data_IF_860995023705
#
_entry.id   IF_860995023705
#
_cell.length_a   1.000
_cell.length_b   1.000
_cell.length_c   1.000
_cell.angle_alpha   90.00
_cell.angle_beta   90.00
_cell.angle_gamma   90.00
#
_symmetry.space_group_name_H-M   'P 1'
#
loop_
_entity.id
_entity.type
_entity.pdbx_description
1 polymer ?
#
# COMPACT_ATOMS: atom_id res chain seq x y z
N UNK A 1 40.86 34.78 33.09
CA UNK A 1 41.10 33.43 32.16
C UNK A 1 40.32 32.84 33.01
N UNK A 2 39.81 33.18 33.63
CA UNK A 2 38.19 32.30 34.63
C UNK A 2 36.89 32.22 33.72
N UNK A 3 36.66 33.81 33.35
CA UNK A 3 35.31 33.99 32.90
C UNK A 3 35.22 33.33 31.22
N UNK A 4 36.39 33.12 30.74
CA UNK A 4 36.45 32.21 29.03
C UNK A 4 36.45 31.05 29.62
N UNK A 5 36.36 30.13 30.93
CA UNK A 5 36.20 28.77 30.86
C UNK A 5 34.98 28.58 31.22
N UNK A 6 34.30 29.48 32.21
CA UNK A 6 32.62 29.58 32.69
C UNK A 6 31.69 29.58 31.52
N UNK A 7 31.92 30.47 30.69
CA UNK A 7 31.12 30.85 29.23
C UNK A 7 31.53 29.39 28.63
N UNK A 8 32.58 28.63 28.15
CA UNK A 8 32.88 27.69 27.32
C UNK A 8 32.05 26.32 27.88
N UNK A 9 32.62 26.30 29.33
CA UNK A 9 31.69 25.20 30.29
C UNK A 9 29.78 25.03 29.48
N UNK A 10 29.32 26.58 29.90
CA UNK A 10 28.08 26.59 29.92
C UNK A 10 27.50 26.44 28.17
N UNK A 11 28.51 26.83 27.07
CA UNK A 11 28.18 26.68 26.15
C UNK A 11 28.42 24.89 25.54
N UNK A 12 28.81 24.23 26.48
CA UNK A 12 29.27 22.51 25.87
C UNK A 12 27.94 21.66 26.70
N UNK A 13 27.20 22.23 27.87
CA UNK A 13 26.16 21.72 28.62
C UNK A 13 24.74 22.45 27.61
N UNK A 14 25.28 23.76 27.04
CA UNK A 14 23.80 23.94 26.55
C UNK A 14 23.57 22.68 25.07
N UNK A 15 25.00 22.63 24.56
CA UNK A 15 25.48 21.69 22.94
C UNK A 15 25.09 20.39 23.08
N UNK A 16 25.09 19.67 24.50
CA UNK A 16 25.11 18.79 24.95
C UNK A 16 23.59 18.18 25.76
N UNK A 17 23.09 19.34 25.95
CA UNK A 17 21.06 19.48 26.04
C UNK A 17 20.75 19.07 24.44
N UNK A 18 20.79 20.02 23.79
CA UNK A 18 19.84 20.07 22.83
C UNK A 18 20.67 19.20 21.71
N UNK A 19 21.37 18.56 21.86
CA UNK A 19 22.02 16.82 21.02
C UNK A 19 20.72 15.64 22.11
N UNK A 20 20.64 15.50 22.73
CA UNK A 20 20.24 15.35 23.93
C UNK A 20 18.74 15.31 23.16
N UNK A 21 18.42 16.27 23.54
CA UNK A 21 16.84 16.66 23.26
C UNK A 21 16.53 16.20 21.68
N UNK A 22 17.38 16.08 20.43
CA UNK A 22 17.17 15.98 19.19
C UNK A 22 16.96 15.01 19.20
N UNK A 23 17.98 13.73 19.85
CA UNK A 23 17.86 12.24 20.16
C UNK A 23 16.72 11.80 20.84
N UNK A 24 16.17 12.57 21.80
CA UNK A 24 14.75 12.22 22.31
C UNK A 24 13.91 12.36 21.22
N UNK A 25 13.85 13.52 20.46
CA UNK A 25 12.89 13.80 19.98
C UNK A 25 12.93 12.54 18.34
N UNK A 26 13.93 12.41 18.05
CA UNK A 26 14.22 11.34 16.75
C UNK A 26 13.78 9.77 17.21
N UNK A 27 13.77 9.69 18.52
CA UNK A 27 13.38 7.98 18.82
C UNK A 27 12.29 8.58 18.82
N UNK A 28 11.05 9.25 19.75
CA UNK A 28 9.77 9.61 19.95
C UNK A 28 9.03 9.65 18.23
N UNK A 29 10.01 10.50 17.19
CA UNK A 29 8.99 10.73 16.21
C UNK A 29 9.54 9.39 15.56
N UNK A 30 10.50 8.43 15.74
CA UNK A 30 10.65 7.21 14.91
C UNK A 30 9.66 6.41 15.91
N UNK A 31 8.98 5.91 16.71
CA UNK A 31 8.37 5.28 17.73
C UNK A 31 6.88 4.91 17.36
N UNK A 32 6.15 6.63 17.08
CA UNK A 32 4.61 6.45 17.24
C UNK A 32 3.86 7.32 16.50
N UNK A 33 4.36 7.72 14.85
CA UNK A 33 3.09 7.66 14.13
C UNK A 33 3.96 7.57 12.62
N UNK A 34 4.46 7.72 12.17
CA UNK A 34 5.39 7.86 10.51
C UNK A 34 4.87 5.98 10.16
N UNK A 35 5.45 4.90 11.10
CA UNK A 35 5.41 3.50 10.62
C UNK A 35 4.18 2.76 10.76
N UNK A 36 3.21 3.52 11.30
CA UNK A 36 1.82 2.62 10.99
C UNK A 36 1.29 3.47 10.11
N UNK A 37 0.41 5.20 10.00
CA UNK A 37 0.07 5.63 8.96
C UNK A 37 0.98 5.11 7.46
N UNK A 38 2.16 4.95 7.41
CA UNK A 38 2.87 4.61 6.22
C UNK A 38 2.55 2.99 5.67
N UNK A 39 1.96 2.04 7.17
CA UNK A 39 1.83 1.01 6.87
C UNK A 39 0.71 0.82 6.25
N UNK A 40 -0.32 1.33 6.29
CA UNK A 40 -1.78 1.22 5.91
C UNK A 40 -1.82 1.92 4.88
N UNK A 41 -1.30 2.70 4.75
CA UNK A 41 -0.82 3.33 3.44
C UNK A 41 -0.26 2.66 2.33
N UNK A 42 0.60 1.85 2.74
CA UNK A 42 1.46 1.00 1.73
C UNK A 42 0.51 -0.51 1.73
N UNK A 43 -0.55 -1.18 2.29
CA UNK A 43 -1.25 -1.80 2.64
C UNK A 43 -2.54 -1.57 1.75
N UNK A 44 -3.24 -0.20 1.67
CA UNK A 44 -4.00 -0.03 1.00
C UNK A 44 -3.46 0.01 -0.28
N UNK A 45 -2.67 0.25 -1.08
CA UNK A 45 -1.93 0.40 -2.03
C UNK A 45 -1.09 -0.74 -2.89
N UNK A 46 -1.24 -1.35 -2.15
CA UNK A 46 -0.99 -2.95 -2.33
C UNK A 46 -2.16 -3.26 -2.59
N UNK A 47 -3.33 -3.36 -2.04
CA UNK A 47 -4.36 -3.97 -2.54
C UNK A 47 -5.08 -3.43 -3.68
N UNK A 48 -5.02 -2.12 -3.91
CA UNK A 48 -5.44 -1.14 -4.98
C UNK A 48 -4.56 -1.66 -6.45
N UNK A 49 -3.20 -2.16 -5.96
CA UNK A 49 -2.57 -2.39 -7.67
C UNK A 49 -2.98 -3.64 -7.52
N UNK A 50 -2.85 -5.04 -6.63
CA UNK A 50 -3.47 -5.67 -7.01
C UNK A 50 -4.92 -6.18 -7.73
N UNK A 51 -5.89 -5.09 -7.16
CA UNK A 51 -7.28 -5.19 -7.97
C UNK A 51 -7.00 -4.68 -9.35
N UNK A 52 -6.44 -3.68 -9.25
CA UNK A 52 -6.04 -3.34 -10.73
C UNK A 52 -5.14 -4.27 -12.02
N UNK A 53 -4.37 -4.99 -11.27
CA UNK A 53 -3.64 -6.12 -11.99
C UNK A 53 -4.75 -7.37 -12.41
N UNK A 54 -5.63 -7.46 -11.31
CA UNK A 54 -6.81 -8.45 -11.59
C UNK A 54 -7.73 -7.93 -12.79
N UNK A 55 -8.23 -7.14 -13.09
CA UNK A 55 -8.80 -6.70 -13.69
C UNK A 55 -8.64 -6.10 -15.07
N UNK A 56 -7.05 -6.16 -15.51
CA UNK A 56 -6.20 -6.20 -16.33
C UNK A 56 -6.13 -7.85 -16.89
N UNK A 57 -5.71 -8.04 -16.27
CA UNK A 57 -6.25 -10.05 -16.80
C UNK A 57 -7.15 -10.05 -17.06
N UNK A 58 -7.98 -9.97 -16.53
CA UNK A 58 -9.65 -9.98 -16.84
C UNK A 58 -9.96 -9.75 -18.49
N UNK A 59 -9.70 -8.18 -18.48
CA UNK A 59 -9.88 -7.51 -20.12
C UNK A 59 -8.88 -8.47 -20.63
N UNK A 60 -7.50 -8.71 -20.51
CA UNK A 60 -7.10 -9.52 -21.54
C UNK A 60 -7.55 -10.95 -21.78
N UNK A 61 -8.81 -11.48 -21.18
CA UNK A 61 -9.23 -12.75 -21.17
C UNK A 61 -10.23 -12.78 -22.08
N UNK A 62 -11.16 -11.38 -21.66
CA UNK A 62 -12.20 -11.41 -22.41
C UNK A 62 -11.59 -10.92 -24.06
N UNK A 63 -10.50 -10.18 -24.32
CA UNK A 63 -10.59 -9.93 -25.42
C UNK A 63 -9.77 -11.47 -26.22
N UNK A 64 -9.06 -11.80 -25.61
CA UNK A 64 -8.73 -13.41 -26.51
C UNK A 64 -9.89 -14.43 -26.13
N UNK A 65 -10.66 -14.14 -25.33
CA UNK A 65 -12.24 -14.80 -25.47
C UNK A 65 -12.80 -14.18 -27.01
N UNK A 66 -13.42 -13.03 -26.75
CA UNK A 66 -13.89 -12.39 -28.40
C UNK A 66 -12.95 -12.68 -29.52
N UNK A 67 -11.32 -12.77 -29.40
CA UNK A 67 -10.90 -12.79 -31.03
C UNK A 67 -10.82 -14.61 -31.04
N UNK A 68 -11.06 -15.42 -30.48
CA UNK A 68 -11.02 -17.04 -30.92
C UNK A 68 -12.44 -17.16 -30.76
N UNK A 69 -13.44 -16.34 -30.19
CA UNK A 69 -14.87 -16.47 -31.06
C UNK A 69 -14.77 -16.32 -32.34
N UNK A 70 -14.93 -15.27 -32.43
CA UNK A 70 -14.48 -14.16 -33.98
C UNK A 70 -13.63 -15.49 -34.80
N UNK A 71 -12.97 -16.47 -34.70
CA UNK A 71 -12.24 -17.06 -35.72
C UNK A 71 -13.01 -18.54 -35.95
N UNK A 72 -13.99 -18.62 -34.42
CA UNK A 72 -14.32 -20.27 -34.50
C UNK A 72 -13.98 -20.92 -34.04
N UNK A 73 -12.63 -20.83 -33.38
CA UNK A 73 -11.65 -21.42 -32.60
C UNK A 73 -12.48 -22.37 -32.09
N UNK A 74 -11.71 -23.70 -31.80
CA UNK A 74 -12.21 -24.73 -31.24
C UNK A 74 -13.19 -24.81 -29.66
N UNK A 75 -14.37 -25.40 -29.63
CA UNK A 75 -15.24 -25.18 -28.38
C UNK A 75 -14.38 -25.63 -27.24
N UNK A 76 -13.44 -26.07 -27.15
CA UNK A 76 -12.20 -26.69 -25.91
C UNK A 76 -11.46 -25.14 -25.22
N UNK A 77 -10.83 -24.77 -26.44
CA UNK A 77 -10.06 -22.94 -26.33
C UNK A 77 -11.23 -21.78 -25.95
N UNK A 78 -12.19 -21.92 -26.56
CA UNK A 78 -13.20 -20.70 -25.97
C UNK A 78 -13.72 -21.01 -24.67
N UNK A 79 -14.22 -22.64 -24.08
CA UNK A 79 -14.29 -22.71 -22.87
C UNK A 79 -13.41 -22.76 -21.70
N UNK A 80 -12.11 -23.09 -22.28
CA UNK A 80 -11.35 -23.00 -21.20
C UNK A 80 -10.75 -21.00 -21.07
N UNK A 81 -10.95 -20.29 -22.16
CA UNK A 81 -10.66 -19.13 -21.70
C UNK A 81 -11.98 -18.26 -21.22
N UNK A 82 -12.95 -18.87 -21.07
CA UNK A 82 -14.64 -18.64 -20.30
C UNK A 82 -14.35 -18.87 -18.92
N UNK A 83 -13.65 -20.02 -18.43
CA UNK A 83 -13.46 -20.43 -17.27
C UNK A 83 -12.23 -19.33 -16.29
N UNK A 84 -11.30 -19.12 -17.42
CA UNK A 84 -10.16 -18.44 -17.12
C UNK A 84 -10.87 -16.93 -16.68
N UNK A 85 -11.99 -16.20 -17.75
CA UNK A 85 -12.16 -15.40 -17.19
C UNK A 85 -13.37 -15.46 -15.62
N UNK A 86 -14.80 -16.61 -15.67
CA UNK A 86 -15.03 -16.69 -14.38
C UNK A 86 -13.96 -16.79 -13.20
N UNK A 87 -12.57 -17.37 -13.28
CA UNK A 87 -12.08 -17.51 -12.22
C UNK A 87 -11.66 -15.87 -11.53
N UNK A 88 -11.24 -15.36 -12.70
CA UNK A 88 -10.11 -14.20 -12.43
C UNK A 88 -11.44 -13.07 -12.09
N UNK A 89 -13.10 -13.06 -12.37
CA UNK A 89 -14.09 -12.66 -11.91
C UNK A 89 -14.39 -12.77 -10.85
N UNK A 90 -13.98 -13.86 -9.93
CA UNK A 90 -14.41 -14.82 -8.67
C UNK A 90 -12.98 -14.02 -7.80
N UNK A 91 -12.13 -13.57 -8.52
CA UNK A 91 -10.74 -12.93 -7.41
C UNK A 91 -10.75 -11.84 -7.46
N UNK A 92 -11.71 -10.86 -8.18
CA UNK A 92 -11.94 -9.82 -8.08
C UNK A 92 -12.89 -9.15 -7.04
N UNK A 93 -14.14 -10.03 -7.33
CA UNK A 93 -15.05 -10.19 -6.25
C UNK A 93 -14.89 -10.16 -5.04
N UNK A 94 -13.73 -11.30 -4.73
CA UNK A 94 -13.02 -11.45 -3.60
C UNK A 94 -12.02 -10.18 -3.16
N UNK A 95 -11.46 -9.63 -3.89
CA UNK A 95 -10.41 -8.30 -3.71
C UNK A 95 -11.44 -7.20 -3.15
N UNK A 96 -12.82 -7.49 -3.77
CA UNK A 96 -13.49 -6.20 -3.38
C UNK A 96 -14.27 -6.41 -2.40
N UNK A 97 -14.74 -7.45 -2.22
CA UNK A 97 -15.15 -7.36 -0.75
C UNK A 97 -13.68 -7.73 0.74
N UNK A 98 -12.62 -8.04 0.20
CA UNK A 98 -11.68 -7.14 1.28
C UNK A 98 -11.53 -5.83 1.29
N UNK A 99 -11.41 -5.21 0.41
CA UNK A 99 -11.23 -3.63 -0.20
C UNK A 99 -12.33 -2.86 0.70
N UNK A 100 -13.37 -3.45 0.29
CA UNK A 100 -15.06 -2.56 1.26
C UNK A 100 -15.03 -2.97 2.53
N UNK A 101 -14.37 -4.29 2.88
CA UNK A 101 -14.16 -4.05 4.43
C UNK A 101 -13.47 -3.65 5.31
N UNK A 102 -12.14 -3.30 4.24
CA UNK A 102 -10.94 -2.15 5.20
C UNK A 102 -11.11 -1.26 5.31
N UNK A 103 -12.11 -0.59 3.92
CA UNK A 103 -12.63 0.84 4.31
C UNK A 103 -13.73 1.33 5.28
N UNK A 104 -15.18 -0.12 5.49
CA UNK A 104 -15.72 0.23 6.66
C UNK A 104 -15.03 0.05 7.81
N UNK A 105 -13.69 -0.68 7.83
CA UNK A 105 -13.22 -0.58 9.39
C UNK A 105 -12.51 0.62 9.62
N UNK A 106 -11.90 1.50 8.52
CA UNK A 106 -11.53 2.41 8.61
C UNK A 106 -12.29 3.95 8.61
N UNK A 107 -13.30 3.68 8.88
CA UNK A 107 -14.26 4.73 8.63
C UNK A 107 -14.51 5.51 7.41
N UNK A 108 -13.58 5.07 5.80
CA UNK A 108 -13.85 5.79 5.12
C UNK A 108 -15.27 5.23 4.61
N UNK A 109 -16.46 5.99 4.60
CA UNK A 109 -17.18 5.30 3.63
C UNK A 109 -17.53 5.77 2.19
N UNK A 110 -17.82 4.29 1.35
CA UNK A 110 -17.29 4.60 0.48
C UNK A 110 -18.43 5.41 -0.14
N UNK A 111 -18.38 6.54 -1.07
CA UNK A 111 -19.38 7.38 -1.18
C UNK A 111 -19.38 7.13 -2.82
#
# INVERSE_FOLDING_TARGET
>A
MVETRETTMGYFVFFTAVIVYLYVMKNYFNTVVPTRALREERERNKMEDRYHEAHQRREHFVQHLAWAKSRKAGNEEVTRLQKCVEKTDAEIDDLEEQVNHLYKEHGVSAR
#
